data_IF_870308274890
#
_entry.id   IF_870308274890
#
_cell.length_a   1.000
_cell.length_b   1.000
_cell.length_c   1.000
_cell.angle_alpha   90.00
_cell.angle_beta   90.00
_cell.angle_gamma   90.00
#
_symmetry.space_group_name_H-M   'P 1'
#
loop_
_entity.id
_entity.type
_entity.pdbx_description
1 polymer ?
#
# COMPACT_ATOMS: atom_id res chain seq x y z
N UNK A 1 -16.29 -10.25 12.13
CA UNK A 1 -16.09 -8.95 13.01
C UNK A 1 -16.07 -7.75 12.44
N UNK A 2 -16.87 -7.03 13.14
CA UNK A 2 -16.57 -5.25 12.98
C UNK A 2 -16.30 -4.19 13.39
N UNK A 3 -14.88 -4.54 12.55
CA UNK A 3 -14.31 -3.50 13.15
C UNK A 3 -14.44 -1.75 13.60
N UNK A 4 -15.28 -1.37 12.79
CA UNK A 4 -16.04 -0.21 12.68
C UNK A 4 -16.55 -0.02 13.88
N UNK A 5 -17.16 -0.68 14.31
CA UNK A 5 -18.59 -0.73 15.40
C UNK A 5 -17.07 -0.72 16.73
N UNK A 6 -16.13 -1.04 16.67
CA UNK A 6 -15.34 -0.22 18.09
C UNK A 6 -15.14 0.77 17.69
N UNK A 7 -15.79 1.70 18.53
CA UNK A 7 -15.58 2.95 18.78
C UNK A 7 -14.29 3.80 19.55
N UNK A 8 -13.30 2.97 20.09
CA UNK A 8 -12.42 3.36 20.51
C UNK A 8 -11.58 4.00 19.23
N UNK A 9 -11.46 3.01 18.22
CA UNK A 9 -10.48 3.56 16.78
C UNK A 9 -10.77 4.96 16.45
N UNK A 10 -12.34 5.62 17.03
CA UNK A 10 -12.09 7.47 16.29
C UNK A 10 -11.23 8.13 17.40
N UNK A 11 -11.02 7.69 18.08
CA UNK A 11 -9.81 8.56 19.09
C UNK A 11 -8.53 8.22 18.50
N UNK A 12 -7.66 7.28 17.56
CA UNK A 12 -6.79 7.05 17.32
C UNK A 12 -6.54 7.15 15.95
N UNK A 13 -5.94 8.25 15.56
CA UNK A 13 -5.93 8.18 14.23
C UNK A 13 -4.84 7.32 13.49
N UNK A 14 -3.08 7.01 14.28
CA UNK A 14 -2.59 5.90 14.14
C UNK A 14 -3.30 4.80 13.98
N UNK A 15 -3.97 4.60 14.42
CA UNK A 15 -5.39 2.58 14.53
C UNK A 15 -5.85 3.52 12.99
N UNK A 16 -6.33 4.47 12.51
CA UNK A 16 -7.30 4.59 11.42
C UNK A 16 -6.18 4.06 10.45
N UNK A 17 -5.55 4.62 10.39
CA UNK A 17 -4.28 4.35 9.02
C UNK A 17 -3.84 2.80 9.13
N UNK A 18 -3.68 2.38 10.58
CA UNK A 18 -3.28 1.15 10.15
C UNK A 18 -4.76 0.47 9.37
N UNK A 19 -5.66 0.71 9.84
CA UNK A 19 -7.12 -0.07 9.13
C UNK A 19 -7.09 0.18 7.87
N UNK A 20 -6.90 1.23 7.45
CA UNK A 20 -6.62 1.96 6.26
C UNK A 20 -5.55 1.08 5.46
N UNK A 21 -4.58 1.03 5.60
CA UNK A 21 -3.50 -0.21 5.11
C UNK A 21 -3.81 -1.54 5.07
N UNK A 22 -4.22 -2.29 6.36
CA UNK A 22 -5.14 -3.43 6.10
C UNK A 22 -6.37 -3.25 4.85
N UNK A 23 -7.17 -2.28 5.30
CA UNK A 23 -8.30 -2.74 3.78
C UNK A 23 -7.56 -2.21 2.71
N UNK A 24 -6.70 -1.91 2.09
CA UNK A 24 -5.87 -1.54 0.87
C UNK A 24 -5.38 -3.23 1.06
N UNK A 25 -4.70 -4.23 1.69
CA UNK A 25 -4.24 -5.01 1.32
C UNK A 25 -5.55 -6.59 1.50
N UNK A 26 -6.25 -6.34 1.77
CA UNK A 26 -7.86 -6.93 1.68
C UNK A 26 -8.22 -6.94 0.05
N UNK A 27 -8.32 -5.23 -0.57
CA UNK A 27 -8.90 -4.85 -1.57
C UNK A 27 -8.01 -5.37 -2.78
N UNK A 28 -6.66 -5.64 -2.21
CA UNK A 28 -5.56 -6.06 -3.33
C UNK A 28 -5.95 -7.92 -4.08
N UNK A 29 -6.25 -8.04 -2.53
CA UNK A 29 -6.55 -9.73 -2.66
C UNK A 29 -7.92 -10.05 -3.70
N UNK A 30 -8.66 -9.49 -2.80
CA UNK A 30 -9.93 -9.78 -3.82
C UNK A 30 -9.95 -9.42 -5.27
N UNK A 31 -9.10 -8.29 -5.50
CA UNK A 31 -8.66 -8.03 -7.04
C UNK A 31 -8.22 -8.92 -7.86
N UNK A 32 -7.09 -9.26 -7.13
CA UNK A 32 -6.05 -10.82 -7.44
C UNK A 32 -5.18 -10.10 -8.42
N UNK A 33 -4.67 -10.50 -9.26
CA UNK A 33 -3.31 -10.58 -10.54
C UNK A 33 -2.42 -10.18 -9.66
N UNK A 34 -2.31 -9.09 -10.37
CA UNK A 34 -0.49 -8.53 -9.60
C UNK A 34 -1.15 -7.64 -8.60
N UNK A 35 -1.89 -7.35 -8.42
CA UNK A 35 -2.57 -6.01 -6.96
C UNK A 35 -1.67 -6.30 -5.50
N UNK A 36 -1.44 -7.64 -5.08
CA UNK A 36 -0.95 -7.63 -3.98
C UNK A 36 0.69 -8.00 -3.91
N UNK A 37 1.16 -7.79 -5.22
CA UNK A 37 2.37 -7.61 -5.57
C UNK A 37 2.47 -6.24 -5.30
N UNK A 38 1.88 -5.01 -5.82
CA UNK A 38 1.94 -3.97 -5.59
C UNK A 38 1.85 -3.32 -4.67
N UNK A 39 0.68 -3.53 -3.52
CA UNK A 39 0.39 -3.53 -2.15
C UNK A 39 2.09 -3.64 -1.31
N UNK A 40 2.54 -4.72 -1.76
CA UNK A 40 3.31 -5.39 -0.87
C UNK A 40 4.76 -4.79 -0.84
N UNK A 41 5.12 -4.38 -2.53
CA UNK A 41 5.96 -3.50 -3.17
C UNK A 41 5.96 -1.93 -2.37
N UNK A 42 5.01 -1.45 -2.52
CA UNK A 42 4.72 -0.13 -1.54
C UNK A 42 4.96 -0.24 -0.49
N UNK A 43 3.96 -1.48 0.45
CA UNK A 43 4.06 -1.47 1.27
C UNK A 43 6.27 -1.24 2.07
N UNK A 44 6.83 -1.82 1.53
CA UNK A 44 8.05 -1.98 1.95
C UNK A 44 8.65 -0.63 1.65
N UNK A 45 8.29 -0.27 0.75
CA UNK A 45 9.32 1.60 0.38
C UNK A 45 8.61 2.45 1.75
N UNK A 46 7.21 2.69 1.58
CA UNK A 46 6.95 3.08 2.84
C UNK A 46 7.45 2.89 4.23
N UNK A 47 7.27 1.89 4.61
CA UNK A 47 7.87 1.17 5.87
C UNK A 47 9.48 2.13 6.10
N UNK A 48 10.17 1.60 5.19
CA UNK A 48 11.46 1.98 5.14
C UNK A 48 11.56 4.11 5.31
N UNK A 49 11.03 4.17 3.81
CA UNK A 49 10.98 5.47 4.54
C UNK A 49 10.81 6.30 5.42
N UNK A 50 9.63 5.60 6.32
CA UNK A 50 8.98 6.19 7.18
C UNK A 50 10.24 6.27 8.63
N UNK A 51 11.21 5.07 8.62
CA UNK A 51 12.22 4.76 9.23
C UNK A 51 12.90 5.60 9.43
N UNK A 52 13.84 5.95 8.34
CA UNK A 52 14.50 7.30 7.47
C UNK A 52 14.05 8.30 8.05
N UNK A 53 12.65 8.70 7.97
CA UNK A 53 11.80 9.91 8.41
C UNK A 53 11.97 10.83 6.83
N UNK A 54 11.68 9.75 6.31
CA UNK A 54 11.58 10.35 4.57
C UNK A 54 9.44 10.03 4.25
N UNK A 55 9.20 9.70 5.21
CA UNK A 55 7.36 9.61 5.03
C UNK A 55 6.87 9.68 6.44
N UNK A 56 5.95 10.47 6.47
CA UNK A 56 5.12 10.26 7.70
C UNK A 56 4.20 9.27 7.95
N UNK A 57 4.02 8.95 9.43
CA UNK A 57 2.96 7.87 9.60
C UNK A 57 1.74 7.79 8.46
N UNK A 58 1.03 8.91 8.54
CA UNK A 58 -0.09 8.82 7.97
C UNK A 58 0.01 9.39 6.81
N UNK A 59 1.02 9.61 5.91
CA UNK A 59 1.06 9.63 4.66
C UNK A 59 1.22 8.12 3.99
N UNK A 60 1.99 7.24 4.60
CA UNK A 60 2.08 5.57 4.47
C UNK A 60 1.14 5.03 3.46
N UNK A 61 -0.71 4.89 3.66
CA UNK A 61 -1.68 4.76 3.30
C UNK A 61 -2.19 5.18 2.07
N UNK A 62 -1.88 6.99 2.18
CA UNK A 62 -1.72 7.85 1.36
C UNK A 62 -1.08 6.59 -0.38
N UNK A 63 -0.01 6.76 0.27
CA UNK A 63 1.57 6.44 -0.71
C UNK A 63 0.63 4.91 -0.93
N UNK A 64 0.26 3.88 -0.25
CA UNK A 64 -0.01 2.71 -0.94
C UNK A 64 -1.31 2.82 -1.96
N UNK A 65 -2.13 3.66 -1.75
CA UNK A 65 -3.72 3.39 -2.62
C UNK A 65 -3.05 4.31 -3.78
N UNK A 66 -2.52 5.45 -3.95
CA UNK A 66 -1.51 6.30 -4.99
C UNK A 66 -0.76 5.23 -5.95
N UNK A 67 -0.03 4.20 -5.06
CA UNK A 67 0.65 3.45 -6.18
C UNK A 67 -0.23 2.06 -6.25
N UNK A 68 -1.16 1.94 -5.69
CA UNK A 68 -2.52 1.00 -6.50
C UNK A 68 -3.10 1.18 -7.96
N UNK A 69 -3.08 2.57 -7.72
CA UNK A 69 -4.14 3.46 -8.78
C UNK A 69 -3.03 3.46 -10.17
N UNK A 70 -1.74 4.06 -9.96
CA UNK A 70 -0.71 4.23 -10.89
C UNK A 70 -0.02 3.05 -11.70
N UNK A 71 0.21 1.79 -10.75
CA UNK A 71 1.14 0.97 -11.01
C UNK A 71 -0.13 -0.14 -12.14
N UNK A 72 0.99 -0.51 -13.62
CA UNK A 72 0.16 -1.20 -14.61
C UNK A 72 -0.77 -2.46 -13.97
N UNK A 73 -2.05 -2.52 -13.72
CA UNK A 73 -2.23 -3.88 -13.46
C UNK A 73 -2.50 -4.94 -14.41
N UNK A 74 -2.62 -6.10 -13.98
CA UNK A 74 -2.39 -7.50 -14.51
C UNK A 74 -3.34 -8.29 -13.82
N UNK A 75 -3.90 -8.97 -15.04
CA UNK A 75 -5.13 -9.84 -13.48
C UNK A 75 -4.76 -11.05 -13.85
N UNK A 76 -3.38 -11.85 -14.59
CA UNK A 76 -3.14 -13.01 -14.93
C UNK A 76 -1.34 -12.59 -15.68
N UNK A 77 -0.99 -12.93 -13.99
CA UNK A 77 0.75 -12.32 -14.40
C UNK A 77 1.60 -13.44 -14.50
N UNK A 78 2.39 -13.64 -15.39
CA UNK A 78 3.25 -14.75 -14.96
C UNK A 78 4.24 -13.83 -14.23
N UNK A 79 5.50 -14.95 -14.42
CA UNK A 79 7.03 -14.89 -13.20
C UNK A 79 7.61 -13.37 -13.80
N UNK A 80 7.62 -12.97 -14.92
CA UNK A 80 8.01 -11.19 -15.53
C UNK A 80 7.60 -10.48 -15.01
N UNK A 81 6.15 -10.89 -15.24
CA UNK A 81 5.36 -9.68 -14.97
C UNK A 81 5.21 -9.09 -13.36
N UNK A 82 5.49 -10.33 -12.31
CA UNK A 82 5.90 -9.58 -11.27
C UNK A 82 6.75 -9.06 -10.94
N UNK A 83 7.75 -9.58 -11.58
CA UNK A 83 9.71 -9.23 -11.43
C UNK A 83 8.98 -7.46 -12.09
N UNK A 84 8.05 -7.06 -13.08
CA UNK A 84 8.06 -6.04 -13.77
C UNK A 84 7.69 -4.82 -12.49
N UNK A 85 6.64 -5.75 -12.19
CA UNK A 85 5.34 -4.47 -10.79
C UNK A 85 6.12 -4.56 -9.67
N UNK A 86 6.99 -5.78 -9.36
CA UNK A 86 7.36 -4.91 -8.16
C UNK A 86 8.30 -3.41 -8.17
N UNK A 87 8.98 -4.07 -9.34
CA UNK A 87 10.12 -2.67 -9.48
C UNK A 87 9.43 -1.66 -9.83
N UNK A 88 8.38 -1.53 -10.50
CA UNK A 88 7.16 -0.11 -11.22
C UNK A 88 7.01 0.18 -10.13
N UNK A 89 6.70 -0.24 -8.84
CA UNK A 89 5.41 -0.07 -7.34
C UNK A 89 6.59 0.88 -6.68
N UNK A 90 7.65 -0.10 -6.63
CA UNK A 90 8.43 0.68 -5.72
C UNK A 90 8.94 2.09 -6.02
N UNK A 91 9.26 2.10 -7.41
CA UNK A 91 9.83 3.53 -8.46
C UNK A 91 8.32 4.71 -7.78
N UNK A 92 7.60 4.22 -8.32
CA UNK A 92 6.17 4.59 -7.35
C UNK A 92 5.95 5.17 -6.71
N UNK A 93 6.03 4.32 -5.48
CA UNK A 93 5.94 4.44 -4.03
C UNK A 93 7.31 5.47 -4.05
N UNK A 94 8.46 5.16 -4.26
CA UNK A 94 9.75 6.02 -3.81
C UNK A 94 9.37 7.58 -4.63
N UNK A 95 9.40 7.82 -5.74
CA UNK A 95 9.00 9.27 -6.21
C UNK A 95 7.37 9.91 -5.35
N UNK A 96 6.53 9.35 -4.83
CA UNK A 96 5.81 9.89 -4.04
C UNK A 96 5.96 10.33 -2.89
N UNK A 97 6.64 9.93 -2.01
CA UNK A 97 7.66 10.05 -0.91
C UNK A 97 8.95 11.20 -1.29
N UNK A 98 9.41 11.21 -2.28
CA UNK A 98 10.03 12.32 -2.66
C UNK A 98 9.06 13.57 -3.14
N UNK A 99 7.95 13.89 -3.26
CA UNK A 99 7.26 14.97 -3.79
C UNK A 99 6.50 15.15 -2.08
#
# INVERSE_FOLDING_TARGET
>A
LDLFKTQDLQFFKPDYQKFKCLQLAFDAIRKGGNMSCIVNAANEIVNAGFRKGECGFLQMADIIEETMAKATFDSNPDLDVYLQTDAEARRIATELMGN
#
